data_IF_321879804004
#
_entry.id   IF_321879804004
#
_cell.length_a   1.000
_cell.length_b   1.000
_cell.length_c   1.000
_cell.angle_alpha   90.00
_cell.angle_beta   90.00
_cell.angle_gamma   90.00
#
_symmetry.space_group_name_H-M   'P 1'
#
loop_
_entity.id
_entity.type
_entity.pdbx_description
1 polymer ?
#
# COMPACT_ATOMS: atom_id res chain seq x y z
N UNK A 1 3.80 -10.76 12.64
CA UNK A 1 4.13 -10.50 11.04
C UNK A 1 4.78 -9.07 10.63
N UNK A 2 5.92 -8.60 10.81
CA UNK A 2 6.13 -7.16 10.85
C UNK A 2 5.73 -6.44 8.93
N UNK A 3 4.91 -5.55 9.13
CA UNK A 3 4.74 -4.67 7.63
C UNK A 3 6.24 -4.42 7.42
N UNK A 4 5.88 -4.93 5.62
CA UNK A 4 6.36 -4.58 4.47
C UNK A 4 6.81 -2.99 4.09
N UNK A 5 7.82 -2.96 4.07
CA UNK A 5 7.79 -1.11 3.58
C UNK A 5 6.98 -0.91 2.49
N UNK A 6 6.65 -1.37 1.51
CA UNK A 6 6.20 -1.01 0.38
C UNK A 6 4.10 -1.65 0.17
N UNK A 7 4.18 -2.04 1.92
CA UNK A 7 2.69 -2.62 1.85
C UNK A 7 2.10 -3.62 1.51
N UNK A 8 3.12 -4.13 0.76
CA UNK A 8 2.03 -5.45 -0.06
C UNK A 8 1.61 -6.66 0.72
N UNK A 9 1.89 -6.60 2.27
CA UNK A 9 0.81 -7.11 3.10
C UNK A 9 0.13 -6.81 3.79
N UNK A 10 -0.34 -5.54 3.63
CA UNK A 10 -0.96 -4.40 4.42
C UNK A 10 -2.46 -5.08 4.97
N UNK A 11 -3.01 -5.62 4.55
CA UNK A 11 -4.32 -6.61 4.63
C UNK A 11 -4.07 -7.57 5.41
N UNK A 12 -3.07 -8.62 5.01
CA UNK A 12 -2.78 -9.30 6.04
C UNK A 12 -1.18 -9.12 7.43
N UNK A 13 -1.01 -8.09 7.27
CA UNK A 13 -1.03 -7.20 8.66
C UNK A 13 -1.52 -6.91 9.49
N UNK A 14 -2.81 -6.00 9.00
CA UNK A 14 -3.90 -5.67 9.71
C UNK A 14 -4.80 -6.75 10.37
N UNK A 15 -4.98 -7.76 9.98
CA UNK A 15 -5.69 -9.30 10.31
C UNK A 15 -4.75 -9.70 11.15
N UNK A 16 -3.76 -9.97 11.11
CA UNK A 16 -2.66 -10.29 12.03
C UNK A 16 -2.54 -9.62 13.49
N UNK A 17 -2.56 -8.29 13.17
CA UNK A 17 -2.78 -7.07 14.33
C UNK A 17 -4.15 -7.13 14.72
N UNK A 18 -5.48 -7.68 14.18
CA UNK A 18 -6.28 -7.65 14.72
C UNK A 18 -6.46 -8.72 15.89
N UNK A 19 -6.30 -9.98 15.21
CA UNK A 19 -6.13 -11.00 16.08
C UNK A 19 -5.10 -10.66 17.74
N UNK A 20 -4.17 -10.46 17.59
CA UNK A 20 -2.70 -9.98 18.35
C UNK A 20 -3.67 -9.17 19.28
N UNK A 21 -4.47 -8.06 18.73
CA UNK A 21 -5.31 -6.93 19.80
C UNK A 21 -6.57 -7.67 20.82
N UNK A 22 -6.65 -8.54 19.90
CA UNK A 22 -8.53 -9.69 20.65
C UNK A 22 -7.30 -10.20 21.51
N UNK A 23 -6.41 -10.85 21.79
CA UNK A 23 -5.76 -12.13 22.21
C UNK A 23 -5.15 -10.98 24.08
N UNK A 24 -4.63 -9.56 23.35
CA UNK A 24 -4.47 -9.18 24.45
C UNK A 24 -5.25 -8.18 25.26
N UNK A 25 -6.15 -7.72 24.63
CA UNK A 25 -7.16 -6.94 24.76
C UNK A 25 -8.71 -7.61 25.28
N UNK A 26 -9.10 -8.64 25.24
CA UNK A 26 -10.17 -9.54 25.61
C UNK A 26 -11.43 -9.24 25.17
N UNK A 27 -11.02 -9.03 23.40
CA UNK A 27 -12.03 -8.84 22.59
C UNK A 27 -12.64 -7.32 22.08
N UNK A 28 -11.47 -6.36 22.52
CA UNK A 28 -11.71 -4.88 21.90
C UNK A 28 -11.36 -4.61 20.56
N UNK A 29 -12.23 -4.39 20.17
CA UNK A 29 -11.87 -3.86 18.18
C UNK A 29 -10.85 -1.96 18.70
N UNK A 30 -10.09 -2.01 18.86
CA UNK A 30 -9.05 -0.74 19.21
C UNK A 30 -9.18 -0.61 17.57
N UNK A 31 -8.93 -1.48 16.79
CA UNK A 31 -8.78 -0.75 15.42
C UNK A 31 -9.84 -0.15 14.73
N UNK A 32 -11.10 -0.19 15.38
CA UNK A 32 -12.50 0.38 15.35
C UNK A 32 -13.16 1.38 15.86
N UNK A 33 -12.65 1.56 16.91
CA UNK A 33 -12.67 2.37 18.17
C UNK A 33 -12.51 3.13 18.96
N UNK A 34 -12.17 4.00 18.54
CA UNK A 34 -11.11 5.33 18.89
C UNK A 34 -10.91 5.62 20.80
N UNK A 35 -11.71 4.46 21.21
CA UNK A 35 -11.96 4.39 22.79
C UNK A 35 -10.94 3.72 23.55
N UNK A 36 -9.58 4.84 23.15
CA UNK A 36 -8.48 4.68 24.57
C UNK A 36 -8.92 4.99 25.79
N UNK A 37 -9.74 4.31 26.06
CA UNK A 37 -10.54 4.56 27.94
C UNK A 37 -9.76 3.92 29.41
N UNK A 38 -8.03 3.22 28.41
CA UNK A 38 -7.25 2.81 29.83
C UNK A 38 -6.27 3.31 29.07
N UNK A 39 -5.43 3.81 29.89
CA UNK A 39 -4.12 4.25 29.08
C UNK A 39 -3.25 2.52 29.34
N UNK A 40 -3.18 1.57 29.95
CA UNK A 40 -2.64 0.82 29.71
C UNK A 40 -2.43 0.28 28.59
N UNK A 41 -4.08 -0.03 28.42
CA UNK A 41 -4.09 -0.77 26.84
C UNK A 41 -3.30 -0.14 25.96
N UNK A 42 -4.00 1.34 25.78
CA UNK A 42 -3.32 2.53 25.17
C UNK A 42 -1.54 2.35 24.64
N UNK A 43 -0.85 1.96 26.04
CA UNK A 43 0.66 1.69 25.68
C UNK A 43 1.39 0.16 24.68
N UNK A 44 0.07 -0.73 25.44
CA UNK A 44 0.24 -2.06 24.89
C UNK A 44 -0.25 -2.14 23.05
N UNK A 45 -1.09 -1.73 22.77
CA UNK A 45 -1.45 -1.11 21.31
C UNK A 45 -0.20 -0.21 20.50
N UNK A 46 -0.23 0.65 21.33
CA UNK A 46 0.82 1.58 20.90
C UNK A 46 2.46 0.52 20.37
N UNK A 47 3.34 -0.12 21.57
CA UNK A 47 3.99 -0.85 21.92
C UNK A 47 3.78 -1.93 20.86
N UNK A 48 2.78 -2.46 20.15
CA UNK A 48 2.66 -3.80 18.98
C UNK A 48 3.09 -3.27 17.97
N UNK A 49 1.95 -1.81 17.82
CA UNK A 49 2.13 -1.08 16.59
C UNK A 49 4.17 -0.67 16.01
N UNK A 50 4.62 -0.29 17.02
CA UNK A 50 6.05 0.02 16.63
C UNK A 50 6.93 -1.53 16.86
N UNK A 51 6.54 -2.30 16.80
CA UNK A 51 7.06 -3.44 16.83
C UNK A 51 6.57 -4.33 15.62
N UNK A 52 5.45 -4.25 15.10
CA UNK A 52 5.07 -4.87 14.12
C UNK A 52 5.09 -4.02 12.70
N UNK A 53 5.68 -2.43 13.06
CA UNK A 53 6.48 -2.16 11.58
C UNK A 53 7.74 -1.95 11.36
N UNK A 54 8.21 -1.40 9.85
CA UNK A 54 9.92 -1.26 9.80
C UNK A 54 10.02 -0.19 10.48
N UNK A 55 11.44 -0.32 10.59
CA UNK A 55 12.29 0.84 11.29
C UNK A 55 12.45 2.14 10.99
N UNK A 56 11.99 2.26 9.54
CA UNK A 56 12.22 3.86 8.77
C UNK A 56 9.87 4.13 9.19
N UNK A 57 9.19 3.25 9.19
CA UNK A 57 7.80 3.90 9.74
C UNK A 57 8.14 4.09 11.04
N UNK A 58 8.36 3.05 11.83
CA UNK A 58 8.69 3.10 13.66
C UNK A 58 9.36 4.58 13.60
N UNK A 59 10.13 5.72 13.11
CA UNK A 59 10.63 6.30 13.17
C UNK A 59 9.42 7.77 12.75
N UNK A 60 8.91 7.33 11.71
CA UNK A 60 7.56 8.36 11.24
C UNK A 60 6.68 8.57 12.42
N UNK A 61 6.44 7.40 12.94
CA UNK A 61 5.06 7.45 13.81
C UNK A 61 5.08 7.14 15.40
N UNK A 62 6.65 7.09 15.84
CA UNK A 62 6.90 7.18 17.29
C UNK A 62 6.37 8.63 18.22
N UNK A 63 6.26 9.14 17.40
CA UNK A 63 5.58 10.56 17.93
C UNK A 63 4.41 10.97 18.14
N UNK A 64 3.55 10.00 17.25
CA UNK A 64 1.92 10.29 16.89
C UNK A 64 1.49 9.62 17.96
N UNK A 65 0.52 10.50 18.71
CA UNK A 65 -0.46 9.58 19.67
C UNK A 65 -1.81 10.33 19.17
N UNK A 66 -2.60 9.33 19.64
CA UNK A 66 -2.98 8.55 20.08
C UNK A 66 -2.72 7.32 19.25
N UNK A 67 -2.74 5.89 19.48
CA UNK A 67 -2.94 4.73 18.87
C UNK A 67 -3.76 4.66 17.55
N UNK A 68 -4.84 5.38 17.50
CA UNK A 68 -5.82 5.32 16.49
C UNK A 68 -5.21 6.35 15.31
N UNK A 69 -4.42 7.70 15.71
CA UNK A 69 -3.86 8.46 14.72
C UNK A 69 -2.85 7.67 14.17
N UNK A 70 -1.91 7.29 14.79
CA UNK A 70 -0.65 6.31 14.35
C UNK A 70 -1.06 5.43 13.37
N UNK A 71 -2.69 4.29 13.46
CA UNK A 71 -2.80 3.44 12.85
C UNK A 71 -3.70 4.16 11.43
N UNK A 72 -4.52 5.88 12.06
CA UNK A 72 -4.84 6.32 10.52
C UNK A 72 -3.85 6.98 9.83
N UNK A 73 -2.86 7.23 10.42
CA UNK A 73 -1.14 7.74 9.42
C UNK A 73 -0.62 6.38 8.51
N UNK A 74 -1.50 5.17 9.16
CA UNK A 74 -0.31 4.21 8.58
C UNK A 74 -1.74 3.72 7.72
N UNK A 75 -2.53 3.39 7.65
CA UNK A 75 -3.58 2.88 6.57
C UNK A 75 -4.05 4.06 5.71
N UNK A 76 -3.65 5.68 5.77
CA UNK A 76 -3.62 6.24 4.98
C UNK A 76 -2.46 6.17 3.66
N UNK A 77 -1.63 5.66 4.71
CA UNK A 77 -0.20 6.08 3.98
C UNK A 77 0.11 5.13 2.94
N UNK A 78 -0.13 3.67 3.29
CA UNK A 78 -0.16 2.37 2.76
C UNK A 78 -1.70 2.06 1.82
N UNK A 79 -2.59 2.98 2.00
CA UNK A 79 -3.80 2.90 0.83
C UNK A 79 -3.01 3.86 -0.02
N UNK A 80 -3.01 5.23 -0.17
CA UNK A 80 -1.98 5.80 -1.24
C UNK A 80 -1.24 4.73 -1.65
N UNK A 81 -0.02 4.49 -1.33
CA UNK A 81 1.29 3.64 -1.75
C UNK A 81 0.57 2.54 -2.61
N UNK A 82 -0.49 1.73 -2.47
CA UNK A 82 -1.45 0.88 -2.82
C UNK A 82 -1.70 1.12 -4.05
N UNK A 83 -2.90 2.20 -4.14
CA UNK A 83 -3.41 2.60 -4.86
C UNK A 83 -2.33 3.53 -5.51
N UNK A 84 -1.12 4.16 -5.76
CA UNK A 84 -0.14 4.45 -7.03
C UNK A 84 0.02 3.35 -7.39
N UNK A 85 0.86 2.17 -6.66
CA UNK A 85 1.55 1.12 -7.18
C UNK A 85 0.16 0.12 -8.14
N UNK A 86 -1.42 -0.06 -7.91
CA UNK A 86 -2.19 -0.45 -8.74
C UNK A 86 -2.80 0.31 -10.19
N UNK A 87 -2.52 1.23 -9.86
CA UNK A 87 -2.60 2.21 -11.39
C UNK A 87 -1.03 2.57 -11.88
N UNK A 88 0.10 2.71 -11.36
CA UNK A 88 0.94 2.13 -11.90
C UNK A 88 0.85 1.03 -13.16
N UNK A 89 1.20 -0.25 -12.44
CA UNK A 89 1.27 -1.71 -13.06
C UNK A 89 0.32 -1.76 -13.49
N UNK A 90 -1.48 -1.40 -14.05
CA UNK A 90 -2.75 -1.39 -14.38
C UNK A 90 -2.43 -0.48 -15.93
N UNK A 91 -1.46 0.82 -16.03
CA UNK A 91 -1.16 0.88 -16.96
C UNK A 91 -0.01 0.69 -17.78
N UNK A 92 0.87 -0.10 -17.04
CA UNK A 92 1.81 -0.89 -17.66
C UNK A 92 1.03 -1.43 -18.68
N UNK A 93 0.03 -2.63 -17.92
CA UNK A 93 -0.55 -3.58 -18.71
C UNK A 93 -1.17 -3.12 -19.85
N UNK A 94 -1.56 -2.03 -19.65
CA UNK A 94 -2.32 -1.63 -20.90
C UNK A 94 -1.72 -1.23 -22.03
N UNK A 95 -0.97 -0.32 -21.77
CA UNK A 95 0.76 0.04 -22.45
C UNK A 95 1.55 -1.37 -23.04
N UNK A 96 0.78 -2.77 -22.84
CA UNK A 96 1.73 -3.64 -22.81
C UNK A 96 1.54 -3.92 -24.57
N UNK A 97 2.46 -3.74 -25.75
CA UNK A 97 2.17 -3.68 -26.88
C UNK A 97 3.78 -4.56 -27.77
N UNK A 98 2.81 -5.25 -28.59
CA UNK A 98 4.26 -6.64 -28.94
C UNK A 98 5.28 -5.46 -29.79
N UNK A 99 6.55 -5.51 -29.51
CA UNK A 99 7.78 -5.00 -29.59
C UNK A 99 8.22 -5.28 -31.35
N UNK A 100 9.04 -4.67 -32.08
CA UNK A 100 9.29 -5.04 -33.82
C UNK A 100 10.21 -5.88 -33.12
N UNK A 101 9.64 -6.91 -34.10
CA UNK A 101 11.02 -8.33 -33.98
C UNK A 101 10.70 -8.94 -32.62
N UNK A 102 9.42 -8.64 -31.77
CA UNK A 102 9.37 -9.25 -30.79
C UNK A 102 8.43 -10.61 -30.97
N UNK A 103 8.89 -12.08 -30.37
CA UNK A 103 8.10 -13.12 -30.69
C UNK A 103 6.59 -13.30 -29.50
N UNK A 104 6.00 -13.70 -30.01
CA UNK A 104 4.82 -14.23 -29.52
C UNK A 104 4.37 -14.62 -27.81
N UNK A 105 5.97 -15.92 -27.60
CA UNK A 105 6.12 -15.87 -26.59
C UNK A 105 6.76 -14.91 -25.68
N UNK A 106 7.59 -13.97 -25.83
CA UNK A 106 8.52 -13.18 -24.87
C UNK A 106 7.14 -12.47 -24.94
N UNK A 107 6.14 -11.45 -25.80
CA UNK A 107 4.94 -10.84 -25.17
C UNK A 107 4.47 -11.60 -24.22
N UNK A 108 3.71 -12.57 -24.34
CA UNK A 108 3.34 -13.57 -23.16
C UNK A 108 4.02 -13.79 -21.88
N UNK A 109 5.34 -13.72 -21.72
CA UNK A 109 5.67 -13.76 -20.27
C UNK A 109 5.76 -12.34 -19.40
N UNK A 110 6.57 -11.27 -20.40
CA UNK A 110 6.01 -9.77 -20.15
C UNK A 110 4.63 -9.52 -19.77
N UNK A 111 3.56 -10.03 -20.12
CA UNK A 111 2.20 -9.97 -19.87
C UNK A 111 1.94 -10.72 -18.43
N UNK A 112 2.29 -12.00 -18.47
CA UNK A 112 2.65 -12.70 -16.83
C UNK A 112 3.74 -11.96 -15.99
N UNK A 113 4.54 -11.68 -16.18
CA UNK A 113 5.29 -10.70 -15.29
C UNK A 113 4.54 -9.40 -14.74
N UNK A 114 3.87 -8.81 -15.57
CA UNK A 114 2.95 -7.74 -15.31
C UNK A 114 1.59 -7.80 -14.70
N UNK A 115 0.96 -9.22 -15.03
CA UNK A 115 0.12 -9.59 -14.41
C UNK A 115 0.94 -10.03 -12.81
N UNK A 116 2.16 -10.56 -12.06
CA UNK A 116 2.23 -11.21 -10.84
C UNK A 116 2.77 -9.59 -10.61
N UNK A 117 2.88 -8.46 -10.89
CA UNK A 117 3.54 -7.56 -10.55
C UNK A 117 1.96 -6.96 -9.58
N UNK A 118 1.17 -6.93 -10.53
CA UNK A 118 -0.28 -6.44 -10.42
C UNK A 118 -0.59 -7.40 -9.04
N UNK A 119 -0.38 -8.71 -9.36
CA UNK A 119 -1.12 -9.69 -8.00
C UNK A 119 -0.17 -9.13 -6.17
N UNK A 120 0.87 -8.68 -6.69
CA UNK A 120 1.27 -8.34 -5.83
C UNK A 120 1.42 -6.83 -5.17
N UNK A 121 0.34 -6.21 -5.51
CA UNK A 121 0.14 -4.44 -5.48
C UNK A 121 -1.27 -4.93 -4.42
N UNK A 122 -1.69 -6.19 -4.08
CA UNK A 122 -2.43 -7.18 -2.69
C UNK A 122 -3.85 -6.05 -2.88
N UNK A 123 -4.57 -6.22 -4.47
CA UNK A 123 -5.42 -6.02 -4.75
C UNK A 123 -6.30 -7.19 -4.85
N UNK A 124 -6.93 -7.01 -3.94
CA UNK A 124 -8.56 -7.50 -3.72
C UNK A 124 -9.39 -6.61 -4.74
N UNK A 125 -9.19 -6.53 -5.81
CA UNK A 125 -9.87 -5.80 -7.21
C UNK A 125 -11.32 -6.17 -7.35
N UNK A 126 -12.20 -5.03 -6.95
CA UNK A 126 -13.80 -5.32 -6.20
C UNK A 126 -14.49 -4.10 -7.54
N UNK A 127 -15.55 -4.20 -7.89
CA UNK A 127 -15.99 -3.53 -8.75
C UNK A 127 -15.46 -1.94 -8.81
N UNK A 128 -15.59 -1.70 -7.46
CA UNK A 128 -14.81 0.19 -7.75
C UNK A 128 -13.76 0.16 -7.68
N UNK A 129 -12.69 -0.94 -7.53
CA UNK A 129 -11.42 -0.08 -7.90
C UNK A 129 -11.16 -0.68 -9.43
N UNK A 130 -12.14 -1.34 -9.97
CA UNK A 130 -12.00 -1.58 -11.77
C UNK A 130 -13.15 -0.20 -12.67
N UNK A 131 -13.73 0.21 -11.67
CA UNK A 131 -14.54 0.99 -12.50
C UNK A 131 -13.26 2.56 -11.75
N UNK A 132 -12.85 2.50 -11.14
CA UNK A 132 -11.88 3.25 -10.88
C UNK A 132 -10.74 3.63 -11.90
N UNK A 133 -10.24 2.70 -12.80
CA UNK A 133 -9.12 2.24 -13.57
C UNK A 133 -9.76 2.63 -14.92
N UNK A 134 -11.02 2.35 -14.90
CA UNK A 134 -11.93 2.57 -16.35
C UNK A 134 -12.09 3.89 -16.45
N UNK A 135 -12.23 4.82 -15.31
CA UNK A 135 -12.38 6.09 -15.78
C UNK A 135 -11.56 6.92 -15.46
N UNK A 136 -10.63 6.38 -15.08
CA UNK A 136 -9.34 7.14 -15.17
C UNK A 136 -8.86 6.81 -16.90
N UNK A 137 -8.77 5.90 -17.37
CA UNK A 137 -8.36 5.43 -18.71
C UNK A 137 -9.26 6.36 -19.87
N UNK A 138 -10.57 6.41 -19.54
CA UNK A 138 -11.26 6.98 -20.47
C UNK A 138 -10.91 8.81 -20.16
N UNK A 139 -10.73 9.49 -18.69
CA UNK A 139 -10.00 10.14 -19.10
C UNK A 139 -8.34 10.86 -19.61
N UNK A 140 -7.68 9.77 -19.75
CA UNK A 140 -6.42 9.67 -19.78
C UNK A 140 -5.97 9.46 -21.68
N UNK A 141 -6.98 9.94 -22.37
CA UNK A 141 -6.69 9.97 -23.95
C UNK A 141 -5.77 10.74 -24.42
N UNK A 142 -5.11 11.86 -23.67
CA UNK A 142 -4.24 11.87 -23.92
C UNK A 142 -3.16 11.87 -23.41
N UNK A 143 -1.40 11.30 -24.50
CA UNK A 143 -0.45 10.83 -24.23
C UNK A 143 0.46 11.64 -23.33
N UNK A 144 0.36 13.09 -22.83
CA UNK A 144 0.78 14.57 -22.04
C UNK A 144 0.54 14.44 -21.24
N UNK A 145 -1.06 14.05 -20.46
CA UNK A 145 -1.58 13.54 -19.45
C UNK A 145 -1.13 12.61 -18.60
N UNK A 146 -0.68 11.16 -19.54
CA UNK A 146 -0.61 10.22 -19.20
C UNK A 146 0.99 10.04 -18.82
N UNK A 147 1.88 10.79 -19.26
CA UNK A 147 3.21 10.79 -18.57
C UNK A 147 3.38 11.63 -17.36
N UNK A 148 2.74 12.50 -17.48
CA UNK A 148 2.89 13.26 -16.18
C UNK A 148 1.87 12.47 -15.10
N UNK A 149 0.74 12.04 -15.19
CA UNK A 149 0.20 11.17 -14.20
C UNK A 149 1.41 9.92 -13.91
N UNK A 150 1.84 9.13 -15.04
CA UNK A 150 2.83 8.35 -14.33
C UNK A 150 4.27 8.96 -13.65
N UNK A 151 5.02 10.26 -14.02
CA UNK A 151 5.86 10.50 -12.96
C UNK A 151 4.97 11.00 -11.73
N UNK A 152 3.96 11.50 -11.61
CA UNK A 152 3.66 11.92 -10.37
C UNK A 152 3.35 10.16 -9.19
N UNK A 153 2.62 9.50 -9.93
CA UNK A 153 2.61 8.11 -9.48
C UNK A 153 4.06 7.65 -9.05
N UNK A 154 5.02 7.68 -9.74
CA UNK A 154 6.09 7.52 -9.54
C UNK A 154 6.99 8.15 -8.60
N UNK A 155 6.56 9.32 -8.12
CA UNK A 155 6.95 10.11 -7.58
C UNK A 155 6.39 9.74 -5.85
N UNK A 156 5.38 9.46 -5.90
CA UNK A 156 4.09 8.77 -5.59
C UNK A 156 4.95 7.53 -4.47
N UNK A 157 5.85 6.90 -5.02
CA UNK A 157 5.76 5.58 -4.90
C UNK A 157 7.23 6.02 -4.06
N UNK A 158 8.00 7.11 -4.57
CA UNK A 158 9.42 7.29 -4.60
C UNK A 158 9.38 8.44 -3.10
N UNK A 159 8.02 8.70 -2.65
CA UNK A 159 8.35 9.73 -2.22
C UNK A 159 7.74 9.07 -0.61
N UNK A 160 6.76 8.09 -1.13
CA UNK A 160 5.69 7.38 0.34
C UNK A 160 6.36 6.23 0.29
N UNK A 161 7.20 5.56 -0.64
CA UNK A 161 8.28 4.19 -0.60
C UNK A 161 9.83 4.56 -0.60
N UNK A 162 9.95 5.48 -0.31
CA UNK A 162 11.80 5.79 -0.18
C UNK A 162 11.80 6.01 1.25
N UNK A 163 12.33 5.25 2.21
CA UNK A 163 13.56 5.27 3.47
C UNK A 163 14.33 6.51 2.81
N UNK A 164 14.62 8.18 4.10
CA UNK A 164 15.36 9.09 3.83
C UNK A 164 17.18 8.10 3.43
N UNK A 165 17.74 8.58 2.54
CA UNK A 165 19.23 7.56 2.27
C UNK A 165 19.66 7.22 3.61
N UNK A 166 20.33 6.10 3.63
CA UNK A 166 21.62 5.85 4.37
C UNK A 166 22.45 6.56 3.09
N UNK A 167 22.97 7.91 4.10
CA UNK A 167 24.21 8.17 3.77
C UNK A 167 25.16 8.01 4.32
N UNK A 168 26.18 6.94 3.52
CA UNK A 168 27.38 7.12 3.84
C UNK A 168 28.04 8.48 4.64
#
# INVERSE_FOLDING_TARGET
>A
MKLKEYGSNFVTWEENMAMLLEDFLDGANYLSTADGKNAFDEKICQSLLIHLVSDTICKKIIKLQPFSAIYSYLKNHYHILIQASQVLTWQELLLTQMKDGESTTALVDRVFTRLRSYKNTNSNMNKDHILGLLLQQATTSQPTINALLQNKLEAIITTYGQTPNSRK
#
